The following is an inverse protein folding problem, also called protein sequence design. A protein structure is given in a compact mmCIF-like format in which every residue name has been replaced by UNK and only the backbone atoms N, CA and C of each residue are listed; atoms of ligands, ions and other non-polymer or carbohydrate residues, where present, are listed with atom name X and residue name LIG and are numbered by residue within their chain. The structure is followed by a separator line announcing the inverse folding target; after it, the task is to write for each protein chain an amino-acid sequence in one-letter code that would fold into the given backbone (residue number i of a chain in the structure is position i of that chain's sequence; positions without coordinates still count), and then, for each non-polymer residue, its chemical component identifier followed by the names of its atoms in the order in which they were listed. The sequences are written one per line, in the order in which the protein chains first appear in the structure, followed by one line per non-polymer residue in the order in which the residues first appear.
data_IF_650206610134
#
_entry.id   IF_650206610134
#
_cell.length_a   1.000
_cell.length_b   1.000
_cell.length_c   1.000
_cell.angle_alpha   90.00
_cell.angle_beta   90.00
_cell.angle_gamma   90.00
#
_symmetry.space_group_name_H-M   'P 1'
#
loop_
_entity.id
_entity.type
_entity.pdbx_description
1 polymer ?
#
# COMPACT_ATOMS: atom_id res chain seq x y z
N UNK A 1 -16.88 -13.11 -23.64
CA UNK A 1 -16.09 -13.52 -22.46
C UNK A 1 -14.56 -12.36 -22.40
N UNK A 2 -14.91 -11.81 -20.88
CA UNK A 2 -15.28 -10.49 -21.09
C UNK A 2 -14.34 -9.51 -20.78
N UNK A 3 -14.35 -8.06 -21.69
CA UNK A 3 -14.00 -7.07 -21.55
C UNK A 3 -13.58 -6.66 -20.27
N UNK A 4 -15.30 -6.79 -19.15
CA UNK A 4 -15.30 -6.75 -17.58
C UNK A 4 -14.58 -7.32 -17.01
N UNK A 5 -14.31 -8.47 -17.39
CA UNK A 5 -13.22 -9.17 -16.23
C UNK A 5 -11.82 -9.04 -16.27
N UNK A 6 -11.26 -8.73 -17.54
CA UNK A 6 -9.91 -7.51 -17.41
C UNK A 6 -10.12 -6.44 -16.82
N UNK A 7 -11.23 -5.81 -17.05
CA UNK A 7 -11.68 -4.57 -16.21
C UNK A 7 -11.25 -4.77 -14.64
N UNK A 8 -11.99 -6.00 -13.95
CA UNK A 8 -11.81 -6.33 -12.61
C UNK A 8 -10.80 -6.82 -12.30
N UNK A 9 -9.74 -7.63 -12.78
CA UNK A 9 -8.62 -7.83 -12.60
C UNK A 9 -7.36 -6.63 -12.50
N UNK A 10 -7.97 -5.55 -13.33
CA UNK A 10 -7.05 -4.12 -12.71
C UNK A 10 -8.00 -3.63 -11.94
N UNK A 11 -8.73 -3.91 -11.52
CA UNK A 11 -9.70 -3.52 -10.18
C UNK A 11 -9.24 -3.36 -8.74
N UNK A 12 -8.70 -4.70 -8.70
CA UNK A 12 -7.99 -4.68 -7.53
C UNK A 12 -6.61 -4.09 -7.17
N UNK A 13 -6.03 -3.87 -8.36
CA UNK A 13 -4.46 -3.24 -8.06
C UNK A 13 -3.49 -3.79 -7.28
N UNK A 14 -3.62 -4.98 -6.95
CA UNK A 14 -2.43 -5.95 -5.75
C UNK A 14 -1.42 -5.99 -6.13
N UNK A 15 -0.92 -5.46 -4.92
CA UNK A 15 0.06 -4.52 -4.28
C UNK A 15 1.57 -5.96 -4.40
N UNK A 16 2.14 -5.99 -5.10
CA UNK A 16 3.01 -7.05 -5.02
C UNK A 16 4.18 -6.85 -4.03
N UNK A 17 4.68 -7.68 -3.33
CA UNK A 17 6.14 -7.03 -2.18
C UNK A 17 7.68 -7.34 -3.24
N UNK A 18 7.75 -6.30 -3.48
CA UNK A 18 9.06 -5.78 -4.59
C UNK A 18 10.32 -7.16 -3.95
N UNK A 19 10.08 -8.02 -2.62
CA UNK A 19 11.15 -9.17 -2.64
C UNK A 19 10.67 -10.66 -3.07
N UNK A 20 9.24 -10.50 -4.52
CA UNK A 20 9.32 -11.40 -4.98
C UNK A 20 10.48 -11.80 -6.12
N UNK A 21 10.41 -12.98 -6.44
CA UNK A 21 10.92 -13.36 -7.50
C UNK A 21 10.22 -13.97 -8.67
N UNK A 22 10.20 -14.07 -10.04
CA UNK A 22 9.20 -14.42 -11.11
C UNK A 22 8.63 -15.92 -10.84
N UNK A 23 9.04 -16.50 -10.27
CA UNK A 23 7.89 -17.73 -9.56
C UNK A 23 7.19 -17.14 -8.43
N UNK A 24 7.49 -16.80 -7.71
CA UNK A 24 7.04 -15.84 -6.42
C UNK A 24 5.43 -15.15 -7.15
N UNK A 25 5.78 -14.68 -8.05
CA UNK A 25 5.43 -13.20 -8.75
C UNK A 25 4.08 -14.21 -9.19
N UNK A 26 4.62 -15.40 -10.23
CA UNK A 26 3.68 -16.17 -11.11
C UNK A 26 2.72 -16.68 -10.51
N UNK A 27 2.93 -17.10 -9.45
CA UNK A 27 2.06 -17.82 -8.18
C UNK A 27 1.23 -17.06 -7.49
N UNK A 28 1.25 -16.09 -7.24
CA UNK A 28 0.61 -14.87 -6.25
C UNK A 28 -0.46 -14.36 -7.58
N UNK A 29 -0.09 -13.95 -8.38
CA UNK A 29 -1.09 -13.33 -9.63
C UNK A 29 -1.80 -14.40 -9.67
N UNK A 30 -1.77 -16.01 -10.18
CA UNK A 30 -2.97 -16.99 -10.23
C UNK A 30 -3.80 -17.02 -9.31
N UNK A 31 -3.35 -17.12 -8.07
CA UNK A 31 -4.23 -16.80 -6.47
C UNK A 31 -4.85 -15.64 -7.14
N UNK A 32 -4.77 -14.28 -7.13
CA UNK A 32 -5.43 -13.17 -7.09
C UNK A 32 -5.87 -13.49 -7.69
N UNK A 33 -5.89 -13.84 -9.81
CA UNK A 33 -7.09 -14.14 -10.96
C UNK A 33 -7.93 -15.57 -10.06
N UNK A 34 -7.66 -15.82 -9.48
CA UNK A 34 -8.49 -17.25 -9.30
C UNK A 34 -9.80 -16.56 -8.10
N UNK A 35 -9.28 -15.53 -7.16
CA UNK A 35 -9.91 -14.77 -6.26
C UNK A 35 -11.18 -13.80 -6.83
N UNK A 36 -10.42 -13.31 -7.35
CA UNK A 36 -11.12 -12.00 -8.69
C UNK A 36 -12.44 -13.23 -9.08
N UNK A 37 -12.08 -14.42 -10.14
CA UNK A 37 -12.85 -14.91 -10.32
C UNK A 37 -14.25 -15.63 -9.43
N UNK A 38 -13.82 -16.29 -8.80
CA UNK A 38 -14.63 -16.57 -7.49
C UNK A 38 -15.35 -15.48 -7.44
N UNK A 39 -15.00 -13.68 -6.63
CA UNK A 39 -15.95 -13.15 -6.07
C UNK A 39 -16.83 -12.74 -7.41
N UNK A 40 -16.46 -12.68 -8.73
CA UNK A 40 -17.53 -12.52 -9.32
C UNK A 40 -18.40 -13.49 -9.67
N UNK A 41 -18.04 -14.62 -9.70
CA UNK A 41 -19.04 -15.90 -9.55
C UNK A 41 -20.16 -15.55 -8.30
N UNK A 42 -19.80 -15.10 -7.16
CA UNK A 42 -20.56 -14.71 -5.85
C UNK A 42 -21.68 -13.64 -6.30
N UNK A 43 -20.95 -12.87 -6.98
CA UNK A 43 -21.78 -11.93 -7.17
C UNK A 43 -22.42 -11.95 -8.10
N UNK A 44 -22.55 -13.15 -8.81
CA UNK A 44 -23.41 -13.45 -9.56
C UNK A 44 -24.57 -14.19 -9.66
N UNK A 45 -24.24 -14.66 -8.17
CA UNK A 45 -25.16 -15.77 -7.49
C UNK A 45 -25.82 -14.56 -6.30
N UNK A 46 -25.96 -13.71 -6.39
CA UNK A 46 -26.66 -12.02 -5.46
C UNK A 46 -26.17 -12.30 -4.38
N UNK A 47 -24.95 -12.98 -4.10
CA UNK A 47 -24.34 -12.50 -2.57
C UNK A 47 -24.11 -10.98 -2.51
N UNK A 48 -24.24 -10.67 -1.07
CA UNK A 48 -23.83 -8.89 -1.16
C UNK A 48 -22.42 -9.13 -1.06
N UNK A 49 -21.95 -7.34 -1.50
CA UNK A 49 -20.26 -7.37 -2.19
C UNK A 49 -19.98 -6.96 -0.62
N UNK A 50 -20.39 -7.29 0.58
CA UNK A 50 -19.98 -7.34 1.57
C UNK A 50 -19.67 -8.39 2.31
N UNK A 51 -20.18 -9.66 1.77
CA UNK A 51 -19.60 -11.23 2.24
C UNK A 51 -18.95 -11.83 0.53
N UNK A 52 -18.98 -11.03 -0.15
CA UNK A 52 -18.36 -12.10 -1.03
C UNK A 52 -16.76 -10.86 -0.91
N UNK A 53 -16.92 -9.72 -0.42
CA UNK A 53 -15.29 -9.24 -0.34
C UNK A 53 -14.33 -10.05 0.16
N UNK A 54 -14.92 -11.40 1.48
CA UNK A 54 -13.91 -11.93 2.48
C UNK A 54 -13.06 -12.82 1.61
N UNK A 55 -13.73 -13.13 0.75
CA UNK A 55 -12.21 -13.77 -0.35
C UNK A 55 -11.02 -13.26 -0.54
N UNK A 56 -11.48 -11.74 -0.68
CA UNK A 56 -10.03 -10.83 -1.38
C UNK A 56 -9.25 -10.61 -0.83
N UNK A 57 -8.02 -10.23 -1.02
CA UNK A 57 -6.56 -10.32 -0.30
C UNK A 57 -6.62 -9.32 0.11
N UNK A 58 -5.72 -9.58 1.48
CA UNK A 58 -5.35 -8.10 1.99
C UNK A 58 -4.25 -7.16 1.17
N UNK A 59 -3.73 -7.76 -0.14
CA UNK A 59 -3.34 -7.11 -1.51
C UNK A 59 -3.86 -6.20 -1.91
N UNK A 60 -5.44 -6.38 -2.14
CA UNK A 60 -5.91 -4.98 -2.72
C UNK A 60 -6.07 -4.07 -2.81
N UNK A 61 -5.37 -3.65 -3.27
CA UNK A 61 -5.70 -1.72 -2.93
C UNK A 61 -6.41 -1.08 -2.41
N UNK A 62 -6.50 -0.17 -1.32
CA UNK A 62 -7.48 0.63 -0.54
C UNK A 62 -6.65 2.13 -1.11
N UNK A 63 -7.66 2.76 -1.05
CA UNK A 63 -7.04 4.62 -1.20
C UNK A 63 -7.63 4.78 0.15
N UNK A 64 -6.77 5.29 0.94
CA UNK A 64 -6.89 5.86 2.35
C UNK A 64 -7.10 7.67 2.07
N UNK A 65 -8.46 8.57 2.28
CA UNK A 65 -8.05 10.17 2.75
C UNK A 65 -7.70 10.59 4.08
N UNK A 66 -6.90 11.05 4.21
CA UNK A 66 -6.77 11.17 6.50
C UNK A 66 -6.52 13.31 6.27
N UNK A 67 -7.02 13.42 7.59
CA UNK A 67 -6.67 14.51 8.08
C UNK A 67 -6.13 14.85 9.17
N UNK A 68 -4.88 15.09 9.90
CA UNK A 68 -4.15 15.19 10.67
C UNK A 68 -3.15 16.61 11.03
N UNK A 69 -3.43 16.86 12.02
CA UNK A 69 -2.44 18.19 12.73
C UNK A 69 -1.46 17.84 12.54
N UNK A 70 -0.37 18.97 12.72
CA UNK A 70 1.31 18.66 13.11
C UNK A 70 1.43 17.26 13.85
N UNK A 71 1.09 17.66 15.14
CA UNK A 71 1.67 16.55 16.20
C UNK A 71 1.11 15.30 15.75
N UNK A 72 -0.23 15.18 15.72
CA UNK A 72 -0.59 13.51 14.99
C UNK A 72 0.22 13.36 13.46
N UNK A 73 1.07 13.84 12.69
CA UNK A 73 1.60 14.04 11.42
C UNK A 73 3.11 13.62 12.26
N UNK A 74 3.59 14.25 12.93
CA UNK A 74 5.04 13.88 13.68
C UNK A 74 5.14 12.74 14.50
N UNK A 75 3.89 12.27 15.27
CA UNK A 75 3.78 10.73 16.45
C UNK A 75 3.86 9.66 14.60
N UNK A 76 2.74 10.03 13.59
CA UNK A 76 2.91 9.27 12.75
C UNK A 76 4.30 8.79 11.85
N UNK A 77 5.01 9.80 11.54
CA UNK A 77 6.09 9.67 10.95
C UNK A 77 7.21 9.20 11.82
N UNK A 78 7.18 9.34 13.26
CA UNK A 78 7.83 8.30 14.17
C UNK A 78 7.69 6.92 13.87
N UNK A 79 6.02 6.68 14.27
CA UNK A 79 6.46 5.33 14.05
C UNK A 79 6.03 4.44 12.55
N UNK A 80 6.42 5.18 11.70
CA UNK A 80 5.46 4.46 10.56
C UNK A 80 6.35 4.72 9.17
N UNK A 81 7.25 6.40 9.17
CA UNK A 81 8.15 6.99 8.22
C UNK A 81 9.39 6.49 8.41
N UNK A 82 10.16 6.51 9.75
CA UNK A 82 11.75 6.62 10.45
C UNK A 82 11.87 4.78 11.04
N UNK A 83 10.88 4.37 11.36
CA UNK A 83 10.87 2.91 12.02
C UNK A 83 11.38 2.12 10.73
N UNK A 84 12.46 1.39 10.88
CA UNK A 84 12.80 0.11 10.16
C UNK A 84 12.31 -1.20 10.53
N UNK A 85 11.48 -0.83 11.62
CA UNK A 85 10.58 -1.94 11.82
C UNK A 85 9.39 -2.21 11.62
N UNK A 86 8.53 -0.94 11.20
CA UNK A 86 7.25 -0.66 10.32
C UNK A 86 7.30 -1.50 8.91
N UNK A 87 6.41 -2.11 8.82
CA UNK A 87 6.10 -2.51 7.18
C UNK A 87 6.50 -1.84 6.28
N UNK A 88 7.09 -2.29 5.29
CA UNK A 88 7.50 -1.36 4.44
C UNK A 88 6.81 -0.60 3.35
N UNK A 89 5.32 -1.11 3.40
CA UNK A 89 4.54 -0.54 2.12
C UNK A 89 3.90 1.25 2.99
N UNK A 90 3.61 1.27 4.67
CA UNK A 90 2.99 2.02 5.12
C UNK A 90 4.65 2.99 5.32
N UNK A 91 5.29 2.58 5.65
CA UNK A 91 6.56 2.95 5.32
C UNK A 91 7.29 4.15 4.34
N UNK A 92 7.12 3.50 3.13
CA UNK A 92 7.15 3.71 1.64
C UNK A 92 6.27 4.79 1.79
N UNK A 93 5.14 4.73 1.93
CA UNK A 93 4.19 6.01 2.06
C UNK A 93 4.28 7.08 2.84
N UNK A 94 4.27 6.81 4.48
CA UNK A 94 4.78 7.80 5.41
C UNK A 94 6.08 8.45 4.78
N UNK A 95 7.21 8.34 4.12
CA UNK A 95 8.35 8.75 3.73
C UNK A 95 8.32 10.09 2.84
N UNK A 96 7.20 9.41 2.08
CA UNK A 96 6.95 10.20 0.32
C UNK A 96 5.69 11.63 1.26
N UNK A 97 5.16 11.27 2.33
CA UNK A 97 4.08 12.33 2.72
C UNK A 97 5.31 13.24 3.60
N UNK A 98 6.35 12.55 4.49
CA UNK A 98 7.28 13.15 5.21
C UNK A 98 7.80 14.62 3.99
N UNK A 99 8.57 13.68 2.95
CA UNK A 99 9.28 14.34 1.67
C UNK A 99 7.88 15.75 1.62
N UNK A 100 7.12 15.50 1.36
CA UNK A 100 5.95 16.60 1.19
C UNK A 100 5.49 17.55 2.49
N UNK A 101 5.70 17.16 3.45
CA UNK A 101 5.35 18.09 4.88
C UNK A 101 6.71 18.70 4.93
N UNK A 102 8.12 18.01 4.70
CA UNK A 102 8.82 19.11 4.86
C UNK A 102 9.23 20.43 3.78
N UNK A 103 8.72 20.25 2.79
CA UNK A 103 8.72 21.24 2.28
C UNK A 103 7.61 22.73 2.62
N UNK A 104 6.36 22.56 3.48
CA UNK A 104 5.52 23.24 3.84
C UNK A 104 5.92 23.99 5.04
N UNK A 105 6.54 22.70 6.40
CA UNK A 105 6.68 23.28 7.59
C UNK A 105 8.23 22.02 8.06
N UNK A 106 9.63 23.06 7.53
CA UNK A 106 10.59 22.42 7.56
C UNK A 106 11.23 22.41 8.90
N UNK A 107 10.70 23.73 9.74
CA UNK A 107 10.85 23.34 11.34
C UNK A 107 10.59 22.33 12.00
N UNK A 108 9.31 22.25 11.46
CA UNK A 108 8.58 21.03 12.87
C UNK A 108 9.23 20.16 12.33
N UNK A 109 9.65 19.74 10.78
CA UNK A 109 9.53 17.76 10.85
C UNK A 109 11.41 17.96 10.68
N UNK A 110 11.93 18.84 10.87
CA UNK A 110 13.60 19.07 10.71
C UNK A 110 14.06 17.36 11.78
N UNK A 111 13.55 17.07 12.48
CA UNK A 111 14.26 15.93 13.22
C UNK A 111 13.70 14.65 12.98
N UNK A 112 12.36 14.37 12.21
CA UNK A 112 12.34 13.71 11.48
C UNK A 112 13.15 13.28 10.32
N UNK A 113 13.05 14.78 9.15
CA UNK A 113 13.94 14.71 8.28
C UNK A 113 15.25 14.08 8.73
N UNK A 114 15.93 14.52 9.20
CA UNK A 114 17.43 14.33 9.89
C UNK A 114 17.62 12.65 10.27
N UNK A 115 16.30 11.96 10.50
CA UNK A 115 16.62 10.58 10.90
C UNK A 115 16.38 9.88 9.67
N UNK A 116 15.13 10.48 8.28
CA UNK A 116 15.19 9.60 7.45
C UNK A 116 16.35 9.58 6.43
N UNK A 117 17.24 11.25 6.47
CA UNK A 117 18.48 11.17 5.65
C UNK A 117 19.25 10.58 6.31
N UNK A 118 19.42 10.09 7.18
CA UNK A 118 21.10 9.38 7.99
C UNK A 118 20.22 7.91 8.09
N UNK A 119 19.15 7.67 7.70
CA UNK A 119 18.65 5.81 7.68
C UNK A 119 18.36 5.30 6.81
N UNK A 120 17.69 5.91 5.43
CA UNK A 120 17.38 5.10 4.29
C UNK A 120 17.58 6.67 2.92
N UNK A 121 18.30 7.62 3.02
CA UNK A 121 18.03 8.32 1.78
C UNK A 121 19.72 7.81 1.04
N UNK A 122 20.72 6.96 1.89
CA UNK A 122 22.01 6.48 1.40
C UNK A 122 21.25 5.14 0.73
N UNK A 123 20.48 4.38 0.40
CA UNK A 123 20.11 3.33 -0.29
C UNK A 123 19.26 3.12 -1.54
N UNK A 124 18.93 4.55 -1.85
CA UNK A 124 18.37 5.12 -2.93
C UNK A 124 19.02 4.83 -4.15
N UNK A 125 20.32 4.59 -4.23
CA UNK A 125 21.29 4.42 -5.50
C UNK A 125 21.63 3.34 -5.87
N UNK A 126 20.88 2.39 -5.51
CA UNK A 126 21.30 1.02 -6.32
C UNK A 126 20.07 0.33 -7.30
#
# INVERSE_FOLDING_TARGET
YDREMQEWADRFQAIIPPKFGPKETSGFIAAIEQAAQTYANLRALSIRKEDARFLLPNAAATRIVTTMNFAAWSHFFWLRAVDKAAQWEIRAMGQEALKMLYTIAPTVFAEHWRVYQEQFARQGRD
#
